data_IF_942566080065
#
_entry.id   IF_942566080065
#
_cell.length_a   1.000
_cell.length_b   1.000
_cell.length_c   1.000
_cell.angle_alpha   90.00
_cell.angle_beta   90.00
_cell.angle_gamma   90.00
#
_symmetry.space_group_name_H-M   'P 1'
#
loop_
_entity.id
_entity.type
_entity.pdbx_description
1 polymer ?
#
# COMPACT_ATOMS: atom_id res chain seq x y z
N UNK A 1 26.36 -3.84 -4.24
CA UNK A 1 26.06 -2.48 -2.57
C UNK A 1 24.97 -2.44 -1.72
N UNK A 2 25.09 -3.75 -0.76
CA UNK A 2 24.12 -4.45 0.04
C UNK A 2 24.36 -3.92 1.52
N UNK A 3 25.77 -3.97 1.52
CA UNK A 3 26.45 -3.92 3.22
C UNK A 3 25.80 -2.43 4.20
N UNK A 4 25.09 -1.52 3.57
CA UNK A 4 24.63 -0.67 3.99
C UNK A 4 22.68 -0.43 4.40
N UNK A 5 22.82 -2.09 3.84
CA UNK A 5 21.23 -2.07 4.45
C UNK A 5 20.77 -3.02 5.56
N UNK A 6 22.00 -4.24 4.96
CA UNK A 6 21.97 -5.31 6.15
C UNK A 6 22.38 -4.17 7.26
N UNK A 7 23.58 -3.25 7.46
CA UNK A 7 23.80 -2.51 8.96
C UNK A 7 23.09 -1.85 9.18
N UNK A 8 22.25 -1.37 8.57
CA UNK A 8 21.04 -0.76 9.33
C UNK A 8 20.13 -1.60 9.73
N UNK A 9 19.74 -2.89 9.39
CA UNK A 9 18.59 -3.64 9.42
C UNK A 9 19.38 -4.60 11.14
N UNK A 10 20.66 -4.61 11.20
CA UNK A 10 21.23 -4.92 12.09
C UNK A 10 21.00 -4.24 13.47
N UNK A 11 21.46 -2.73 13.27
CA UNK A 11 21.22 -1.42 13.88
C UNK A 11 19.47 -1.93 14.45
N UNK A 12 18.60 -1.76 13.86
CA UNK A 12 17.23 -1.95 14.09
C UNK A 12 16.95 -2.97 15.13
N UNK A 13 17.73 -4.38 14.15
CA UNK A 13 17.62 -5.57 15.26
C UNK A 13 18.34 -5.54 16.65
N UNK A 14 19.10 -4.71 17.22
CA UNK A 14 19.95 -3.97 18.04
C UNK A 14 18.87 -3.56 18.77
N UNK A 15 18.88 -2.03 18.47
CA UNK A 15 17.77 -1.85 19.28
C UNK A 15 16.27 -2.25 19.64
N UNK A 16 15.93 -3.17 18.82
CA UNK A 16 14.49 -3.62 19.47
C UNK A 16 15.55 -4.91 20.54
N UNK A 17 16.58 -5.56 20.41
CA UNK A 17 16.95 -6.15 21.38
C UNK A 17 17.20 -5.88 22.74
N UNK A 18 17.55 -4.48 22.74
CA UNK A 18 17.61 -3.60 23.92
C UNK A 18 16.69 -3.02 24.50
N UNK A 19 15.56 -2.59 24.07
CA UNK A 19 14.24 -2.49 23.98
C UNK A 19 13.43 -3.47 24.77
N UNK A 20 13.39 -4.87 24.26
CA UNK A 20 13.14 -6.39 24.56
C UNK A 20 13.21 -6.15 26.04
N UNK A 21 14.64 -6.19 26.54
CA UNK A 21 15.23 -6.35 27.65
C UNK A 21 14.48 -5.79 28.52
N UNK A 22 14.06 -4.69 28.64
CA UNK A 22 13.07 -3.91 29.27
C UNK A 22 12.01 -4.04 29.89
N UNK A 23 11.29 -4.89 29.19
CA UNK A 23 9.68 -4.72 29.04
C UNK A 23 9.27 -6.26 28.70
N UNK A 24 9.21 -7.02 29.45
CA UNK A 24 8.36 -8.88 29.28
C UNK A 24 7.53 -8.90 28.59
N UNK A 25 6.79 -8.17 28.66
CA UNK A 25 5.31 -8.52 27.55
C UNK A 25 5.64 -7.79 25.91
N UNK A 26 6.54 -7.03 25.39
CA UNK A 26 6.79 -6.55 24.30
C UNK A 26 7.18 -7.51 23.35
N UNK A 27 8.27 -8.64 23.98
CA UNK A 27 8.67 -9.36 22.80
C UNK A 27 7.73 -10.57 22.34
N UNK A 28 6.49 -10.31 22.93
CA UNK A 28 5.16 -11.26 22.96
C UNK A 28 4.51 -10.76 21.91
N UNK A 29 4.16 -9.65 22.00
CA UNK A 29 3.36 -8.40 21.58
C UNK A 29 4.14 -8.48 19.63
N UNK A 30 5.53 -8.28 19.89
CA UNK A 30 6.27 -7.82 18.89
C UNK A 30 6.25 -9.18 18.16
N UNK A 31 6.11 -10.04 18.54
CA UNK A 31 6.33 -11.44 17.75
C UNK A 31 4.65 -11.42 17.11
N UNK A 32 3.35 -11.74 17.66
CA UNK A 32 1.99 -11.27 17.49
C UNK A 32 1.74 -10.53 16.41
N UNK A 33 2.38 -8.63 16.29
CA UNK A 33 2.07 -8.35 16.16
C UNK A 33 2.43 -8.25 14.65
N UNK A 34 4.14 -8.56 14.36
CA UNK A 34 5.03 -8.32 13.61
C UNK A 34 4.67 -10.07 11.90
N UNK A 35 3.89 -10.99 12.97
CA UNK A 35 3.49 -12.27 11.99
C UNK A 35 2.22 -11.21 11.22
N UNK A 36 1.16 -10.87 12.09
CA UNK A 36 -0.26 -9.96 11.81
C UNK A 36 0.24 -8.80 10.29
N UNK A 37 1.31 -8.25 10.72
CA UNK A 37 1.94 -6.86 9.90
C UNK A 37 2.68 -7.86 8.35
N UNK A 38 3.34 -8.54 8.95
CA UNK A 38 4.21 -9.33 7.78
C UNK A 38 3.47 -9.56 6.42
N UNK A 39 2.30 -10.39 6.45
CA UNK A 39 1.45 -10.85 5.54
C UNK A 39 0.78 -9.24 4.54
N UNK A 40 0.28 -8.23 5.49
CA UNK A 40 -0.08 -7.62 4.98
C UNK A 40 0.98 -6.52 4.13
N UNK A 41 2.21 -6.33 4.95
CA UNK A 41 2.94 -5.34 4.34
C UNK A 41 4.30 -6.34 3.00
N UNK A 42 4.32 -7.55 2.94
CA UNK A 42 4.49 -7.95 1.80
C UNK A 42 3.84 -8.08 0.72
N UNK A 43 2.21 -7.96 1.05
CA UNK A 43 1.30 -7.38 -0.25
C UNK A 43 1.52 -6.15 -0.85
N UNK A 44 1.55 -5.06 -0.39
CA UNK A 44 1.59 -3.98 -0.47
C UNK A 44 2.96 -3.42 -1.14
N UNK A 45 4.12 -3.97 -0.45
CA UNK A 45 5.63 -3.88 -1.26
C UNK A 45 5.28 -4.82 -2.26
N UNK A 46 4.62 -5.78 -2.91
CA UNK A 46 4.57 -6.42 -4.63
C UNK A 46 3.73 -5.53 -5.56
N UNK A 47 3.22 -4.34 -5.25
CA UNK A 47 2.79 -2.99 -5.93
C UNK A 47 3.46 -2.21 -6.09
N UNK A 48 4.18 -1.88 -5.49
CA UNK A 48 4.66 -0.08 -5.83
C UNK A 48 6.04 0.05 -6.64
N UNK A 49 6.60 -1.18 -6.86
CA UNK A 49 7.93 -0.55 -7.38
C UNK A 49 8.03 -0.87 -9.43
N UNK A 50 6.35 -0.73 -9.61
CA UNK A 50 6.03 -0.81 -11.18
C UNK A 50 6.15 0.42 -11.85
N UNK A 51 5.93 1.38 -10.98
CA UNK A 51 5.56 3.17 -11.46
C UNK A 51 6.55 3.65 -11.91
N UNK A 52 7.85 3.08 -11.34
CA UNK A 52 9.66 3.82 -11.59
C UNK A 52 10.55 3.56 -12.56
N UNK A 53 10.21 2.12 -13.05
CA UNK A 53 11.17 1.44 -13.25
C UNK A 53 11.54 1.65 -14.46
N UNK A 54 12.87 2.21 -15.17
CA UNK A 54 13.40 2.66 -16.21
C UNK A 54 13.50 4.17 -16.78
N UNK A 55 13.08 4.47 -15.54
CA UNK A 55 13.90 6.53 -15.18
C UNK A 55 15.01 7.19 -14.51
N UNK A 56 15.28 8.24 -14.78
CA UNK A 56 16.35 8.46 -14.04
C UNK A 56 16.48 8.94 -13.07
N UNK A 57 17.55 8.15 -11.71
CA UNK A 57 17.39 8.86 -10.54
C UNK A 57 16.40 9.72 -9.93
N UNK A 58 16.90 10.75 -10.28
CA UNK A 58 16.33 12.41 -9.96
C UNK A 58 15.07 12.38 -10.47
N UNK A 59 14.41 11.72 -11.23
CA UNK A 59 13.05 11.65 -11.83
C UNK A 59 12.27 10.69 -10.81
N UNK A 60 12.46 9.64 -10.48
CA UNK A 60 12.14 8.84 -10.05
C UNK A 60 11.77 9.21 -8.28
N UNK A 61 12.71 9.96 -7.73
CA UNK A 61 12.83 10.72 -6.77
C UNK A 61 11.20 11.20 -6.27
N UNK A 62 11.62 12.02 -7.61
CA UNK A 62 10.09 13.43 -7.56
C UNK A 62 8.68 12.41 -7.48
N UNK A 63 9.01 11.91 -8.41
CA UNK A 63 7.52 11.18 -8.52
C UNK A 63 6.81 10.04 -7.59
N UNK A 64 8.21 9.59 -6.34
CA UNK A 64 7.41 8.28 -5.27
C UNK A 64 7.52 9.81 -4.15
N UNK A 65 7.94 10.77 -4.51
CA UNK A 65 7.48 12.13 -3.75
C UNK A 65 5.88 12.28 -3.86
N UNK A 66 5.68 12.90 -4.85
CA UNK A 66 4.28 13.14 -4.91
C UNK A 66 3.21 12.12 -4.92
N UNK A 67 3.68 10.98 -5.22
CA UNK A 67 2.63 9.68 -5.18
C UNK A 67 2.44 9.75 -3.11
N UNK A 68 3.85 10.17 -2.63
CA UNK A 68 3.59 9.70 -1.11
C UNK A 68 3.06 10.70 -0.44
N UNK A 69 3.07 12.02 -0.81
CA UNK A 69 2.32 12.84 -0.57
C UNK A 69 1.00 12.97 -0.81
N UNK A 70 0.71 12.82 -1.93
CA UNK A 70 -1.15 12.54 -2.45
C UNK A 70 -1.67 11.17 -1.55
N UNK A 71 -0.62 10.06 -1.30
CA UNK A 71 -1.51 8.59 -0.99
C UNK A 71 -1.56 9.29 1.02
N UNK A 72 -0.61 10.11 1.62
CA UNK A 72 -0.66 10.43 3.28
C UNK A 72 -1.97 11.29 3.32
N UNK A 73 -2.31 12.57 2.50
CA UNK A 73 -3.37 13.29 2.36
C UNK A 73 -4.33 12.19 2.12
N UNK A 74 -4.63 11.32 1.20
CA UNK A 74 -6.16 10.55 0.81
C UNK A 74 -5.87 9.52 2.38
N UNK A 75 -4.73 9.11 2.90
CA UNK A 75 -5.27 8.48 4.04
C UNK A 75 -5.49 9.12 5.14
N UNK A 76 -4.81 10.45 5.25
CA UNK A 76 -5.34 11.19 6.44
C UNK A 76 -6.82 11.71 6.70
N UNK A 77 -7.17 12.48 5.17
CA UNK A 77 -8.22 13.19 5.13
C UNK A 77 -8.98 12.59 4.64
N UNK A 78 -9.41 11.44 4.02
CA UNK A 78 -10.18 10.73 3.22
C UNK A 78 -10.48 9.21 4.13
N UNK A 79 -9.49 8.63 4.31
CA UNK A 79 -9.89 6.98 4.38
C UNK A 79 -9.79 6.93 6.03
N UNK A 80 -8.99 7.65 6.80
CA UNK A 80 -9.03 7.55 8.04
C UNK A 80 -10.12 8.23 8.63
N UNK A 81 -11.25 9.52 8.67
CA UNK A 81 -11.92 9.66 9.01
C UNK A 81 -13.34 9.12 8.52
N UNK A 82 -13.13 8.49 7.28
CA UNK A 82 -14.24 7.23 6.58
C UNK A 82 -14.38 5.84 7.61
N UNK A 83 -12.58 5.33 8.00
CA UNK A 83 -12.80 4.10 8.09
C UNK A 83 -13.58 4.39 10.15
N UNK A 84 -13.31 5.51 10.45
CA UNK A 84 -14.22 6.01 12.13
C UNK A 84 -15.38 5.83 11.56
N UNK A 85 -15.72 6.67 10.57
CA UNK A 85 -17.30 7.48 10.89
C UNK A 85 -17.89 5.92 10.47
N UNK A 86 -17.94 5.29 9.01
CA UNK A 86 -17.93 3.60 8.82
C UNK A 86 -18.01 2.90 10.07
N UNK A 87 -16.61 2.30 11.27
CA UNK A 87 -16.80 2.06 12.21
C UNK A 87 -17.91 1.63 13.10
N UNK A 88 -18.42 3.59 13.75
CA UNK A 88 -19.14 3.87 14.06
C UNK A 88 -20.65 3.74 14.27
N UNK A 89 -21.01 4.32 12.62
CA UNK A 89 -22.35 4.12 12.12
C UNK A 89 -22.89 2.92 11.43
N UNK A 90 -22.29 2.48 10.48
CA UNK A 90 -22.00 1.13 9.83
C UNK A 90 -21.05 -0.40 9.38
N UNK A 91 -20.73 -0.58 10.98
CA UNK A 91 -19.72 -1.37 10.89
C UNK A 91 -19.69 -2.52 9.68
N UNK A 92 -20.66 -2.80 9.47
CA UNK A 92 -21.49 -4.02 8.55
C UNK A 92 -21.16 -3.59 7.39
N UNK A 93 -20.93 -2.79 7.19
CA UNK A 93 -20.73 -1.86 5.79
C UNK A 93 -19.18 -1.90 4.95
N UNK A 94 -18.32 -2.12 5.92
CA UNK A 94 -16.80 -2.36 6.24
C UNK A 94 -16.47 -3.12 5.36
N UNK A 95 -16.87 -4.60 5.69
CA UNK A 95 -16.70 -6.22 4.70
C UNK A 95 -17.21 -6.01 3.12
N UNK A 96 -18.65 -5.19 3.05
CA UNK A 96 -19.02 -5.76 1.69
C UNK A 96 -17.86 -4.36 1.08
N UNK A 97 -17.79 -3.26 1.30
CA UNK A 97 -16.94 -2.32 0.67
C UNK A 97 -15.54 -3.18 0.24
N UNK A 98 -15.16 -3.76 1.48
CA UNK A 98 -13.93 -4.62 1.13
C UNK A 98 -13.68 -5.47 0.37
N UNK A 99 -14.88 -6.32 -0.09
CA UNK A 99 -15.51 -7.64 -0.59
C UNK A 99 -15.58 -7.10 -2.00
N UNK A 100 -16.18 -6.22 -2.30
CA UNK A 100 -16.25 -5.53 -3.94
C UNK A 100 -14.72 -5.05 -4.20
N UNK A 101 -13.76 -4.58 -3.73
CA UNK A 101 -12.52 -3.63 -3.89
C UNK A 101 -11.86 -4.89 -4.31
N UNK A 102 -11.70 -6.07 -3.28
CA UNK A 102 -11.55 -7.04 -3.34
C UNK A 102 -11.72 -7.88 -4.69
N UNK A 103 -12.67 -7.94 -5.42
CA UNK A 103 -13.28 -8.26 -6.54
C UNK A 103 -12.85 -7.80 -7.59
N UNK A 104 -12.63 -6.25 -7.68
CA UNK A 104 -12.11 -5.71 -8.48
C UNK A 104 -10.56 -5.90 -8.68
N UNK A 105 -9.87 -5.87 -7.64
CA UNK A 105 -8.62 -6.18 -7.67
C UNK A 105 -7.99 -7.83 -8.32
N UNK A 106 -8.57 -9.10 -8.19
CA UNK A 106 -9.22 -9.92 -8.57
C UNK A 106 -9.11 -9.78 -10.33
N UNK A 107 -10.16 -9.15 -10.51
CA UNK A 107 -10.17 -8.59 -12.03
C UNK A 107 -8.90 -8.26 -12.85
N UNK A 108 -8.22 -7.32 -12.78
CA UNK A 108 -7.22 -6.66 -12.72
C UNK A 108 -6.21 -7.51 -12.66
N UNK A 109 -6.01 -8.37 -11.85
CA UNK A 109 -5.18 -9.62 -11.11
C UNK A 109 -4.85 -10.24 -12.38
N UNK A 110 -6.04 -11.19 -12.80
CA UNK A 110 -6.28 -11.91 -13.82
C UNK A 110 -6.05 -11.24 -15.41
N UNK A 111 -6.20 -10.09 -15.80
CA UNK A 111 -5.91 -9.67 -16.92
C UNK A 111 -4.55 -9.22 -16.81
N UNK A 112 -3.65 -8.99 -15.78
CA UNK A 112 -2.50 -9.12 -16.04
C UNK A 112 -1.58 -9.93 -16.08
N UNK A 113 -2.09 -11.01 -15.38
CA UNK A 113 -1.86 -12.65 -15.79
C UNK A 113 -2.00 -13.15 -16.84
N UNK A 114 -3.87 -12.99 -17.26
CA UNK A 114 -3.54 -13.78 -18.51
C UNK A 114 -2.63 -13.18 -20.10
N UNK A 115 -2.65 -11.63 -19.68
CA UNK A 115 -2.05 -10.68 -20.93
C UNK A 115 -0.51 -11.73 -20.83
N UNK A 116 0.31 -11.71 -19.45
CA UNK A 116 1.68 -12.47 -19.34
C UNK A 116 1.20 -13.40 -20.39
N UNK A 117 0.54 -14.48 -20.38
CA UNK A 117 0.50 -15.97 -21.36
C UNK A 117 -0.08 -16.12 -22.08
N UNK A 118 -0.60 -14.68 -22.82
CA UNK A 118 -1.11 -14.92 -23.76
C UNK A 118 0.10 -14.49 -25.24
N UNK A 119 1.01 -14.09 -24.21
CA UNK A 119 2.59 -12.94 -25.32
C UNK A 119 3.24 -14.22 -26.01
N UNK A 120 2.67 -15.31 -26.20
CA UNK A 120 3.47 -16.10 -27.27
C UNK A 120 3.72 -16.56 -29.02
N UNK A 121 1.98 -15.38 -29.21
CA UNK A 121 2.44 -14.99 -30.89
C UNK A 121 1.69 -13.67 -30.72
N UNK A 122 1.72 -12.66 -31.81
CA UNK A 122 2.39 -11.16 -31.55
C UNK A 122 3.40 -10.61 -31.02
N UNK A 123 4.49 -10.66 -31.32
CA UNK A 123 5.32 -9.35 -31.46
C UNK A 123 4.23 -7.98 -31.95
N UNK A 124 3.51 -6.93 -31.02
CA UNK A 124 3.21 -5.91 -31.40
C UNK A 124 1.94 -5.70 -31.20
N UNK A 125 1.45 -5.71 -29.94
CA UNK A 125 -0.19 -5.12 -29.52
C UNK A 125 -0.37 -4.98 -27.99
N UNK A 126 -0.59 -3.66 -27.93
CA UNK A 126 -1.56 -2.48 -28.23
C UNK A 126 -2.21 -3.13 -26.57
N UNK A 127 -1.38 -1.86 -25.68
CA UNK A 127 -2.27 -1.10 -24.37
C UNK A 127 -3.63 -1.12 -25.05
N UNK A 128 -4.62 -1.69 -25.03
CA UNK A 128 -6.32 -1.79 -25.17
C UNK A 128 -6.25 0.03 -24.30
N UNK A 129 -6.24 0.70 -24.26
CA UNK A 129 -6.88 1.79 -23.57
C UNK A 129 -6.30 3.35 -23.81
N UNK A 130 -5.03 3.43 -24.45
CA UNK A 130 -4.49 4.45 -24.89
C UNK A 130 -5.05 4.87 -26.22
N UNK A 131 -5.79 5.25 -26.22
CA UNK A 131 -5.46 6.30 -28.20
C UNK A 131 -4.62 7.18 -27.66
N UNK A 132 -3.61 6.65 -28.98
CA UNK A 132 -2.56 7.47 -28.93
C UNK A 132 -2.55 9.07 -29.49
N UNK A 133 -2.87 9.62 -28.45
CA UNK A 133 -2.53 11.05 -28.28
C UNK A 133 -1.02 10.97 -27.97
N UNK A 134 -0.69 11.93 -28.69
CA UNK A 134 1.13 12.12 -28.53
C UNK A 134 1.64 12.70 -26.71
N UNK A 135 1.12 12.07 -26.32
CA UNK A 135 1.96 12.56 -24.74
C UNK A 135 2.91 13.09 -24.83
N UNK A 136 3.42 14.04 -23.46
CA UNK A 136 3.76 15.03 -23.62
C UNK A 136 4.85 13.98 -22.29
N UNK A 137 6.00 14.22 -21.85
CA UNK A 137 6.85 13.34 -21.08
C UNK A 137 6.12 13.73 -19.67
N UNK A 138 5.50 15.25 -19.44
CA UNK A 138 4.82 14.86 -18.38
C UNK A 138 3.27 15.07 -18.04
N UNK A 139 2.81 14.36 -19.46
CA UNK A 139 1.23 14.14 -18.62
C UNK A 139 1.46 12.35 -18.34
N UNK A 140 2.48 11.71 -19.35
CA UNK A 140 2.77 10.26 -18.42
C UNK A 140 3.17 10.24 -17.24
N UNK A 141 4.28 11.09 -17.04
CA UNK A 141 4.47 11.34 -15.15
C UNK A 141 3.04 11.34 -14.21
N UNK A 142 2.29 12.67 -14.85
CA UNK A 142 1.19 12.61 -14.22
C UNK A 142 0.09 11.45 -14.31
N UNK A 143 -0.08 10.97 -14.90
CA UNK A 143 -0.70 9.52 -15.36
C UNK A 143 -0.17 8.52 -14.27
N UNK A 144 1.26 7.92 -14.33
CA UNK A 144 1.57 7.41 -13.82
C UNK A 144 1.36 7.91 -12.00
N UNK A 145 1.53 8.91 -11.85
CA UNK A 145 1.39 9.33 -10.32
C UNK A 145 0.21 9.38 -9.97
N UNK A 146 -0.89 9.05 -11.04
CA UNK A 146 -2.43 9.23 -10.42
C UNK A 146 -3.11 7.52 -10.58
N UNK A 147 -2.42 6.91 -11.13
CA UNK A 147 -2.44 5.45 -11.34
C UNK A 147 -1.90 5.01 -9.80
N UNK A 148 -0.96 5.31 -9.80
CA UNK A 148 -0.08 4.44 -8.41
C UNK A 148 -0.79 5.14 -7.10
N UNK A 149 -1.25 6.62 -6.89
CA UNK A 149 -2.58 7.29 -6.17
C UNK A 149 -3.49 6.23 -6.05
N UNK A 150 -4.21 5.82 -6.81
CA UNK A 150 -5.30 5.07 -7.02
C UNK A 150 -5.18 3.70 -6.53
N UNK A 151 -4.18 3.27 -7.10
CA UNK A 151 -4.14 1.68 -7.06
C UNK A 151 -3.57 1.59 -4.95
N UNK A 152 -2.95 2.85 -4.37
CA UNK A 152 -2.62 2.57 -3.08
C UNK A 152 -4.03 3.00 -2.17
N UNK A 153 -4.96 4.07 -2.93
CA UNK A 153 -5.83 4.18 -2.27
C UNK A 153 -6.87 2.65 -1.80
N UNK A 154 -6.85 2.42 -2.94
CA UNK A 154 -7.41 1.27 -2.39
C UNK A 154 -6.77 -0.09 -2.01
N UNK A 155 -5.75 -0.43 -1.73
CA UNK A 155 -5.07 -1.11 -0.77
C UNK A 155 -5.33 -0.69 0.29
N UNK A 156 -4.81 0.95 0.39
CA UNK A 156 -4.74 1.65 2.11
C UNK A 156 -6.41 1.06 2.59
N UNK A 157 -7.10 1.08 1.88
CA UNK A 157 -8.58 0.98 2.15
C UNK A 157 -8.36 -0.23 3.21
N UNK A 158 -7.78 -1.19 2.68
CA UNK A 158 -8.65 -2.78 2.90
C UNK A 158 -7.46 -2.95 4.32
N UNK A 159 -5.74 -2.12 4.05
CA UNK A 159 -5.18 -2.17 5.30
C UNK A 159 -5.75 -1.75 6.31
N UNK A 160 -6.39 0.10 6.42
CA UNK A 160 -6.83 0.50 7.10
C UNK A 160 -7.87 -0.15 7.92
N UNK A 161 -9.01 -0.86 6.72
CA UNK A 161 -10.24 -1.39 7.28
C UNK A 161 -9.88 -2.86 8.52
N UNK A 162 -8.78 -3.65 7.83
CA UNK A 162 -8.13 -4.94 8.56
C UNK A 162 -7.78 -4.02 10.10
N UNK A 163 -7.00 -2.86 9.99
CA UNK A 163 -6.76 -2.64 11.20
C UNK A 163 -7.51 -1.68 12.13
N UNK A 164 -8.62 -1.21 11.81
CA UNK A 164 -10.17 -1.25 12.48
C UNK A 164 -10.44 -2.07 13.29
N UNK A 165 -10.94 -3.33 12.64
CA UNK A 165 -10.86 -4.40 13.54
C UNK A 165 -9.93 -5.31 14.27
N UNK A 166 -8.42 -4.39 14.61
CA UNK A 166 -7.79 -5.14 15.41
C UNK A 166 -7.85 -3.81 17.15
N UNK A 167 -8.51 -2.63 17.00
CA UNK A 167 -8.86 -1.22 17.67
C UNK A 167 -9.77 -0.71 17.78
N UNK A 168 -11.26 -1.79 17.47
CA UNK A 168 -12.35 -1.84 17.67
C UNK A 168 -13.33 -1.42 18.58
N UNK A 169 -12.49 -2.40 19.93
CA UNK A 169 -12.86 -2.66 21.07
C UNK A 169 -11.87 -1.23 22.29
N UNK A 170 -11.37 -0.77 21.16
CA UNK A 170 -10.38 0.75 22.32
C UNK A 170 -11.15 1.98 22.08
N UNK A 171 -10.39 2.72 23.28
CA UNK A 171 -11.20 4.03 23.02
C UNK A 171 -11.30 4.65 21.58
N UNK A 172 -12.09 5.97 21.81
CA UNK A 172 -12.01 6.56 20.55
C UNK A 172 -10.28 7.25 20.43
N UNK A 173 -9.99 7.67 21.35
CA UNK A 173 -8.43 8.46 21.16
C UNK A 173 -7.63 7.20 20.79
N UNK A 174 -7.27 5.96 21.17
CA UNK A 174 -6.25 5.01 20.44
C UNK A 174 -7.04 4.71 19.44
N UNK A 175 -8.01 4.62 18.82
CA UNK A 175 -8.44 3.88 17.55
C UNK A 175 -8.43 5.38 16.93
N UNK A 176 -8.39 6.49 16.86
CA UNK A 176 -7.66 7.91 15.68
C UNK A 176 -6.22 7.97 15.80
N UNK A 177 -5.89 7.46 17.31
CA UNK A 177 -3.89 7.63 16.94
C UNK A 177 -3.17 6.39 16.19
N UNK A 178 -3.82 5.36 15.99
CA UNK A 178 -3.99 4.15 15.56
C UNK A 178 -4.04 4.32 13.74
N UNK A 179 -5.42 5.40 13.53
CA UNK A 179 -5.80 5.36 12.45
C UNK A 179 -5.04 6.69 11.37
N UNK A 180 -4.52 7.37 12.17
CA UNK A 180 -3.32 8.52 11.62
C UNK A 180 -2.57 8.21 10.95
#
# INVERSE_FOLDING_TARGET
>A
MSIGLFALLDDVAALIKVTAASLDDIPAQVAKTGTKVSGVVIDDAAVTPKYVVGLSPSRELHIIYNIAKKSLFNKLIILGPATILFGYFAPWAIQPILMLGGAYLCFEGYEKVHSLFAHHDEDGQKNEGEEYVEMTPAQLEKNRIDGAVTTDLILSAEIMAITYGTVADKDILSQIVVML
#
